data_IF_810952544041
#
_entry.id   IF_810952544041
#
_cell.length_a   1.000
_cell.length_b   1.000
_cell.length_c   1.000
_cell.angle_alpha   90.00
_cell.angle_beta   90.00
_cell.angle_gamma   90.00
#
_symmetry.space_group_name_H-M   'P 1'
#
loop_
_entity.id
_entity.type
_entity.pdbx_description
1 polymer ?
#
# COMPACT_ATOMS: atom_id res chain seq x y z
N UNK A 1 22.47 -74.39 41.40
CA UNK A 1 21.96 -74.12 39.56
C UNK A 1 21.09 -72.65 39.74
N UNK A 2 21.90 -71.86 38.99
CA UNK A 2 21.86 -70.67 38.94
C UNK A 2 20.87 -70.27 37.53
N UNK A 3 20.03 -69.32 38.00
CA UNK A 3 18.75 -68.60 36.88
C UNK A 3 19.23 -67.93 35.99
N UNK A 4 19.46 -68.30 34.27
CA UNK A 4 19.69 -67.34 33.26
C UNK A 4 18.55 -65.98 33.42
N UNK A 5 19.16 -64.90 33.69
CA UNK A 5 18.21 -63.62 33.56
C UNK A 5 18.68 -63.03 32.28
N UNK A 6 17.99 -63.27 31.34
CA UNK A 6 18.00 -62.35 29.78
C UNK A 6 17.87 -61.00 29.71
N UNK A 7 19.28 -60.30 29.76
CA UNK A 7 19.33 -59.14 29.56
C UNK A 7 18.63 -58.74 28.35
N UNK A 8 17.45 -58.34 27.91
CA UNK A 8 17.03 -57.20 26.95
C UNK A 8 17.64 -56.02 26.70
N UNK A 9 18.48 -56.19 25.59
CA UNK A 9 18.92 -54.33 24.82
C UNK A 9 17.83 -53.53 24.99
N UNK A 10 18.00 -52.67 25.37
CA UNK A 10 16.56 -51.12 25.07
C UNK A 10 17.48 -50.61 24.18
N UNK A 11 17.09 -50.64 22.86
CA UNK A 11 16.93 -50.32 21.68
C UNK A 11 17.54 -48.18 22.31
N UNK A 12 18.13 -47.65 21.73
CA UNK A 12 17.53 -46.20 22.21
C UNK A 12 16.27 -46.00 21.35
N UNK A 13 15.64 -45.19 22.13
CA UNK A 13 14.50 -44.57 21.01
C UNK A 13 15.17 -43.35 20.36
N UNK A 14 15.06 -43.61 19.00
CA UNK A 14 15.47 -42.63 17.78
C UNK A 14 14.46 -41.02 18.21
N UNK A 15 15.17 -40.31 18.62
CA UNK A 15 14.62 -38.61 18.92
C UNK A 15 14.69 -38.39 17.36
N UNK A 16 12.91 -38.73 16.97
CA UNK A 16 12.26 -37.84 15.82
C UNK A 16 12.05 -36.12 16.49
N UNK A 17 13.68 -35.87 15.42
CA UNK A 17 13.88 -34.18 15.49
C UNK A 17 13.05 -34.04 14.51
N UNK A 18 11.85 -33.38 15.10
CA UNK A 18 10.76 -32.41 14.18
C UNK A 18 11.64 -31.29 13.27
N UNK A 19 11.38 -31.63 12.14
CA UNK A 19 12.14 -30.23 11.08
C UNK A 19 11.48 -29.12 11.68
N UNK A 20 12.63 -28.30 12.35
CA UNK A 20 12.33 -26.94 12.46
C UNK A 20 11.91 -26.31 11.36
N UNK A 21 10.80 -25.51 11.50
CA UNK A 21 9.88 -25.26 10.52
C UNK A 21 11.26 -24.31 10.06
N UNK A 22 11.51 -24.33 8.90
CA UNK A 22 12.62 -23.54 7.76
C UNK A 22 11.68 -22.35 7.78
N UNK A 23 11.20 -21.42 7.80
CA UNK A 23 10.25 -20.21 7.47
C UNK A 23 11.65 -19.22 7.17
N UNK A 24 12.37 -19.27 5.64
CA UNK A 24 13.08 -18.51 5.34
C UNK A 24 12.51 -17.60 4.13
N UNK A 25 13.47 -16.64 3.75
CA UNK A 25 13.16 -16.06 2.63
C UNK A 25 12.68 -16.74 1.29
N UNK A 26 13.12 -17.21 1.30
CA UNK A 26 13.04 -18.73 -0.01
C UNK A 26 12.34 -19.65 -0.01
N UNK A 27 11.80 -20.59 1.03
CA UNK A 27 11.29 -21.50 1.50
C UNK A 27 9.72 -20.90 2.36
N UNK A 28 9.02 -21.65 2.05
CA UNK A 28 7.53 -21.84 3.00
C UNK A 28 7.67 -22.72 4.47
N UNK A 29 7.29 -22.69 5.59
CA UNK A 29 7.03 -22.94 6.50
C UNK A 29 6.89 -24.87 6.49
N UNK A 30 6.39 -25.25 5.37
CA UNK A 30 7.00 -26.70 4.68
C UNK A 30 7.88 -26.70 3.89
N UNK A 31 8.88 -25.97 3.91
CA UNK A 31 9.92 -26.27 3.04
C UNK A 31 9.35 -26.17 1.33
N UNK A 32 8.58 -25.97 1.38
CA UNK A 32 8.22 -26.47 -0.34
C UNK A 32 9.37 -24.36 -1.16
N UNK A 33 9.87 -24.30 -2.33
CA UNK A 33 10.53 -23.45 -2.86
C UNK A 33 9.89 -22.23 -2.66
N UNK A 34 9.62 -20.66 -2.48
CA UNK A 34 8.71 -19.99 -2.47
C UNK A 34 8.20 -18.90 -3.27
N UNK A 35 7.04 -18.38 -4.52
CA UNK A 35 6.79 -17.85 -5.48
C UNK A 35 7.62 -16.57 -5.27
N UNK A 36 7.80 -16.29 -6.08
CA UNK A 36 7.93 -14.85 -6.43
C UNK A 36 8.33 -14.22 -8.16
N UNK A 37 8.40 -12.94 -7.47
CA UNK A 37 8.33 -11.89 -9.20
C UNK A 37 9.53 -11.19 -9.12
N UNK A 38 9.63 -11.29 -10.47
CA UNK A 38 10.83 -10.51 -10.68
C UNK A 38 10.50 -9.56 -11.58
N UNK A 39 11.18 -8.27 -11.25
CA UNK A 39 10.73 -6.67 -11.93
C UNK A 39 10.80 -7.11 -13.48
N UNK A 40 10.20 -6.26 -14.04
CA UNK A 40 9.77 -5.69 -14.99
C UNK A 40 10.43 -4.82 -15.63
N UNK A 41 9.75 -3.69 -15.75
CA UNK A 41 10.22 -1.87 -15.85
C UNK A 41 9.36 -1.06 -14.71
N UNK A 42 10.32 -0.15 -14.07
CA UNK A 42 9.54 0.93 -13.76
C UNK A 42 8.53 1.60 -13.91
N UNK A 43 7.53 1.32 -13.84
CA UNK A 43 6.22 2.06 -14.26
C UNK A 43 6.01 3.77 -13.10
N UNK A 44 5.55 2.75 -12.04
CA UNK A 44 5.24 3.95 -10.44
C UNK A 44 6.21 4.21 -9.95
N UNK A 45 6.91 4.89 -9.23
CA UNK A 45 7.05 5.37 -8.16
C UNK A 45 6.58 6.07 -6.87
N UNK A 46 6.19 4.85 -6.03
CA UNK A 46 5.54 5.52 -4.49
C UNK A 46 6.54 6.38 -3.85
N UNK A 47 5.70 7.43 -3.03
CA UNK A 47 7.04 8.11 -2.17
C UNK A 47 5.82 8.00 -1.00
N UNK A 48 6.50 7.34 0.23
CA UNK A 48 6.19 7.16 1.36
C UNK A 48 6.14 8.73 2.30
N UNK A 49 5.37 8.93 2.23
CA UNK A 49 5.14 10.29 2.69
C UNK A 49 5.73 11.05 4.50
N UNK A 50 5.65 9.97 5.12
CA UNK A 50 5.36 9.62 6.49
C UNK A 50 4.45 9.32 7.43
N UNK A 51 4.68 8.50 8.55
CA UNK A 51 3.58 8.32 8.96
C UNK A 51 2.54 9.29 9.81
N UNK A 52 2.90 10.16 9.80
CA UNK A 52 2.44 11.18 10.48
C UNK A 52 0.32 11.61 10.14
N UNK A 53 -0.30 11.39 10.47
CA UNK A 53 -2.03 11.63 10.07
C UNK A 53 -2.59 12.21 11.48
N UNK A 54 -3.55 12.54 10.96
CA UNK A 54 -4.91 13.54 11.67
C UNK A 54 -6.14 13.05 12.16
N UNK A 55 -5.83 11.63 11.85
CA UNK A 55 -7.12 10.27 11.84
C UNK A 55 -6.07 9.23 12.52
N UNK A 56 -6.83 8.73 13.37
CA UNK A 56 -6.20 6.98 14.22
C UNK A 56 -7.59 6.04 13.74
N UNK A 57 -7.35 5.52 12.38
CA UNK A 57 -8.61 4.74 11.99
C UNK A 57 -7.68 3.28 12.87
N UNK A 58 -8.79 2.65 12.77
CA UNK A 58 -8.04 0.98 13.69
C UNK A 58 -7.65 -0.06 12.85
N UNK A 59 -8.36 0.22 11.32
CA UNK A 59 -8.04 -1.00 10.59
C UNK A 59 -6.52 -0.18 9.60
N UNK A 60 -6.29 0.84 10.02
CA UNK A 60 -5.73 1.72 8.97
C UNK A 60 -3.70 0.67 8.71
N UNK A 61 -3.96 0.23 7.32
CA UNK A 61 -2.67 -0.20 7.07
C UNK A 61 -1.10 -0.32 7.68
N UNK A 62 -1.25 1.24 7.87
CA UNK A 62 0.28 1.54 8.10
C UNK A 62 0.33 2.43 9.84
N UNK A 63 -1.38 1.40 10.23
CA UNK A 63 -1.03 1.87 12.23
C UNK A 63 -0.96 3.64 11.93
N UNK A 64 -1.29 4.61 11.16
CA UNK A 64 -0.71 6.19 11.49
C UNK A 64 -1.80 6.34 12.68
N UNK A 65 -1.54 7.97 13.21
CA UNK A 65 -1.91 8.55 14.06
C UNK A 65 -1.61 9.87 14.41
N UNK A 66 -2.49 10.74 14.79
CA UNK A 66 -1.55 12.03 15.24
C UNK A 66 -0.56 12.13 15.78
N UNK A 67 0.67 12.35 15.78
CA UNK A 67 2.14 12.79 16.67
C UNK A 67 2.60 11.38 16.20
N UNK A 68 2.28 10.15 15.34
CA UNK A 68 3.18 8.93 14.76
C UNK A 68 4.75 9.77 13.85
N UNK A 69 5.56 9.39 14.40
CA UNK A 69 6.83 9.82 13.85
C UNK A 69 7.65 8.76 13.70
N UNK A 70 6.94 7.37 13.30
CA UNK A 70 7.81 5.78 13.04
C UNK A 70 8.50 5.63 11.88
N UNK A 71 7.88 6.47 10.65
CA UNK A 71 8.73 7.04 9.71
C UNK A 71 8.36 8.71 9.50
N UNK A 72 9.63 8.60 8.97
CA UNK A 72 9.55 10.34 9.12
C UNK A 72 9.23 11.37 8.18
N UNK A 73 9.05 12.69 8.07
CA UNK A 73 8.13 12.95 6.66
C UNK A 73 9.39 12.99 5.68
N UNK A 74 9.06 13.08 4.53
CA UNK A 74 10.17 13.28 3.23
C UNK A 74 10.02 14.88 3.31
N UNK A 75 10.99 15.26 2.90
CA UNK A 75 11.40 16.42 2.35
C UNK A 75 11.12 16.28 0.79
N UNK A 76 11.49 17.26 -0.10
CA UNK A 76 11.25 17.71 -1.37
C UNK A 76 13.04 17.31 -1.94
N UNK A 77 14.58 17.73 -0.66
CA UNK A 77 15.49 17.21 -0.79
C UNK A 77 15.98 15.69 -0.83
N UNK A 78 15.21 14.94 0.08
CA UNK A 78 15.19 13.65 0.25
C UNK A 78 14.52 12.84 -1.27
N UNK A 79 13.37 13.80 -1.94
CA UNK A 79 13.21 13.20 -2.95
C UNK A 79 13.32 13.15 -4.40
N UNK A 80 14.05 14.43 -4.01
CA UNK A 80 14.78 15.01 -6.02
C UNK A 80 15.74 13.32 -6.58
N UNK A 81 16.58 13.37 -5.85
CA UNK A 81 17.59 12.52 -6.11
C UNK A 81 16.72 11.33 -7.04
N UNK A 82 15.71 10.60 -6.32
CA UNK A 82 15.11 9.45 -6.72
C UNK A 82 14.09 9.54 -7.90
N UNK A 83 13.20 10.69 -8.44
CA UNK A 83 12.73 11.11 -9.52
C UNK A 83 13.47 11.68 -9.89
N UNK A 84 14.85 12.07 -10.14
CA UNK A 84 15.56 12.14 -11.29
C UNK A 84 16.07 10.62 -11.52
N UNK A 85 16.34 9.40 -10.87
CA UNK A 85 16.50 8.11 -11.24
C UNK A 85 15.57 7.68 -11.48
N UNK A 86 14.14 7.93 -11.31
CA UNK A 86 13.02 7.02 -11.55
C UNK A 86 12.50 7.10 -13.24
N UNK A 87 12.80 8.90 -13.26
CA UNK A 87 12.87 9.46 -15.02
C UNK A 87 13.57 8.63 -15.69
N UNK A 88 15.07 8.54 -15.43
CA UNK A 88 15.49 7.44 -16.53
C UNK A 88 15.08 6.34 -16.09
N UNK A 89 14.78 5.97 -15.76
CA UNK A 89 14.05 4.71 -15.74
C UNK A 89 12.85 4.35 -16.41
N UNK A 90 12.70 5.64 -17.22
CA UNK A 90 11.48 5.53 -17.82
C UNK A 90 10.19 5.22 -16.46
N UNK A 91 10.15 6.11 -15.45
CA UNK A 91 8.43 5.58 -14.90
C UNK A 91 7.78 6.83 -15.51
N UNK A 92 6.34 6.51 -15.63
CA UNK A 92 5.08 7.13 -16.40
C UNK A 92 4.54 7.91 -14.80
N UNK A 93 4.51 7.48 -13.52
CA UNK A 93 3.45 8.25 -12.63
C UNK A 93 4.42 8.11 -11.61
N UNK A 94 4.50 9.31 -10.38
CA UNK A 94 4.38 9.61 -8.84
C UNK A 94 3.51 9.03 -8.60
N UNK A 95 3.30 8.18 -7.04
CA UNK A 95 2.30 8.26 -6.31
C UNK A 95 2.96 8.40 -4.65
N UNK A 96 1.77 9.10 -4.11
CA UNK A 96 1.78 9.29 -2.51
C UNK A 96 0.77 8.94 -1.62
N UNK A 97 1.92 8.20 -0.28
CA UNK A 97 0.96 7.29 0.29
C UNK A 97 1.46 7.63 1.74
N UNK A 98 0.87 7.25 2.92
CA UNK A 98 1.75 7.20 4.14
C UNK A 98 0.34 7.51 5.09
N UNK A 99 0.66 8.82 5.75
CA UNK A 99 -0.09 8.64 7.53
C UNK A 99 -1.35 9.14 6.20
N UNK A 100 -1.42 10.61 5.87
CA UNK A 100 -1.85 12.26 5.56
C UNK A 100 -0.86 12.93 5.01
N UNK A 101 -0.54 12.58 3.54
CA UNK A 101 0.54 13.20 2.73
C UNK A 101 0.35 14.56 3.36
N UNK A 102 -0.96 15.88 2.95
CA UNK A 102 -1.02 17.04 3.34
C UNK A 102 -0.49 17.31 4.87
N UNK A 103 -0.41 15.87 5.80
CA UNK A 103 -0.10 16.14 7.40
C UNK A 103 1.50 17.06 7.23
N UNK A 104 1.96 16.51 6.08
CA UNK A 104 3.59 16.66 6.01
C UNK A 104 3.89 18.08 5.60
N UNK A 105 4.93 18.46 5.92
CA UNK A 105 5.00 20.29 6.05
C UNK A 105 5.39 20.55 4.29
N UNK A 106 6.38 19.36 3.68
CA UNK A 106 7.02 19.53 2.91
C UNK A 106 6.17 19.01 1.31
N UNK A 107 5.23 18.35 1.93
CA UNK A 107 4.67 17.41 0.49
C UNK A 107 4.15 18.25 -0.43
N UNK A 108 3.48 19.40 -0.64
CA UNK A 108 3.04 20.19 -1.86
C UNK A 108 4.16 20.34 -2.52
N UNK A 109 5.05 21.09 -2.02
CA UNK A 109 6.27 21.13 -2.78
C UNK A 109 6.74 20.13 -3.22
N UNK A 110 6.73 18.78 -2.47
CA UNK A 110 7.00 17.42 -3.46
C UNK A 110 6.03 17.16 -4.68
N UNK A 111 4.82 17.41 -4.12
CA UNK A 111 3.17 17.05 -5.55
C UNK A 111 4.00 17.95 -6.65
N UNK A 112 4.66 19.27 -6.06
CA UNK A 112 4.37 20.83 -7.14
C UNK A 112 5.63 20.30 -8.18
N UNK A 113 6.76 19.85 -7.56
CA UNK A 113 8.07 19.20 -8.07
C UNK A 113 7.74 18.11 -8.71
N UNK A 114 6.98 16.92 -8.62
CA UNK A 114 6.79 15.50 -9.36
C UNK A 114 5.85 15.52 -10.56
N UNK A 115 4.45 16.88 -10.31
CA UNK A 115 3.61 17.31 -11.23
C UNK A 115 4.30 17.95 -12.48
N UNK A 116 5.44 18.49 -12.48
CA UNK A 116 6.34 19.45 -13.26
C UNK A 116 6.48 18.05 -14.16
N UNK A 117 6.98 17.06 -14.24
CA UNK A 117 7.92 15.48 -15.00
C UNK A 117 6.15 14.33 -15.05
N UNK A 118 5.80 14.12 -14.32
CA UNK A 118 4.65 13.13 -14.42
C UNK A 118 3.56 13.17 -13.90
N UNK A 119 2.79 13.00 -13.77
CA UNK A 119 1.13 12.73 -13.86
C UNK A 119 1.46 12.40 -12.25
N UNK A 120 0.33 12.76 -11.52
CA UNK A 120 0.92 12.49 -10.03
C UNK A 120 -0.43 11.49 -9.18
N UNK A 121 -0.50 10.56 -8.62
CA UNK A 121 -1.48 9.87 -7.99
C UNK A 121 -1.21 9.77 -6.10
N UNK A 122 -2.38 10.75 -5.21
CA UNK A 122 -2.97 10.81 -4.11
C UNK A 122 -3.62 9.96 -3.47
N UNK A 123 -2.92 9.38 -2.31
CA UNK A 123 -3.66 8.63 -1.77
C UNK A 123 -4.07 9.99 -0.33
N UNK A 124 -5.07 10.20 0.08
CA UNK A 124 -5.49 10.97 0.84
C UNK A 124 -6.94 11.16 1.26
N UNK A 125 -7.22 11.06 2.89
CA UNK A 125 -8.19 11.51 3.51
C UNK A 125 -9.49 12.33 3.05
N UNK A 126 -8.68 13.77 2.93
CA UNK A 126 -9.39 14.62 1.95
C UNK A 126 -10.36 15.73 3.12
N UNK A 127 -9.60 15.53 4.47
CA UNK A 127 -10.07 16.58 5.44
C UNK A 127 -9.37 17.62 6.07
N UNK A 128 -9.04 17.99 7.34
CA UNK A 128 -9.13 19.53 7.66
C UNK A 128 -7.15 19.20 6.61
N UNK A 129 -6.49 18.93 7.23
CA UNK A 129 -5.04 19.11 6.15
C UNK A 129 -5.15 19.40 4.71
N UNK A 130 -5.86 19.04 4.40
CA UNK A 130 -6.11 19.45 2.62
C UNK A 130 -7.01 20.45 2.46
N UNK A 131 -8.21 21.01 3.34
CA UNK A 131 -8.90 21.87 3.25
C UNK A 131 -8.23 23.27 3.81
N UNK A 132 -7.37 23.07 4.55
CA UNK A 132 -6.21 24.30 5.37
C UNK A 132 -4.84 24.24 4.15
N UNK A 133 -4.68 23.98 3.05
CA UNK A 133 -3.81 23.64 2.43
C UNK A 133 -4.52 23.93 0.85
N UNK A 134 -5.65 24.24 0.61
CA UNK A 134 -6.08 24.43 -0.37
C UNK A 134 -5.53 25.75 -1.14
N UNK A 135 -4.79 26.88 -0.48
CA UNK A 135 -4.16 27.62 -1.19
C UNK A 135 -3.24 27.23 -1.73
N UNK A 136 -2.11 26.42 -1.26
CA UNK A 136 -1.18 25.65 -1.95
C UNK A 136 -1.53 24.77 -2.98
N UNK A 137 -2.75 24.35 -2.69
CA UNK A 137 -3.01 23.22 -4.13
C UNK A 137 -3.43 23.80 -5.39
N UNK A 138 -4.44 24.84 -4.99
CA UNK A 138 -5.14 25.27 -6.09
C UNK A 138 -3.87 25.56 -7.42
N UNK A 139 -2.95 26.30 -7.33
CA UNK A 139 -2.05 26.14 -8.62
C UNK A 139 -1.64 25.14 -8.76
N UNK A 140 -1.15 23.64 -8.40
CA UNK A 140 -0.57 22.76 -9.06
C UNK A 140 -1.43 22.65 -10.53
N UNK A 141 -2.71 23.24 -10.58
CA UNK A 141 -3.44 22.83 -11.53
C UNK A 141 -3.06 23.59 -12.49
N UNK A 142 -1.72 24.22 -12.69
CA UNK A 142 -1.21 24.94 -13.63
C UNK A 142 -0.10 24.14 -14.47
N UNK A 143 0.63 23.29 -13.33
CA UNK A 143 1.17 22.10 -13.86
C UNK A 143 1.61 21.37 -14.86
N UNK A 144 2.19 20.75 -15.14
CA UNK A 144 2.44 20.10 -16.76
C UNK A 144 1.63 19.12 -17.24
N UNK A 145 1.39 18.75 -15.69
CA UNK A 145 0.90 16.83 -15.55
C UNK A 145 -0.28 16.57 -14.64
N UNK A 146 -1.54 16.03 -14.99
CA UNK A 146 -2.45 16.00 -13.82
C UNK A 146 -2.31 15.48 -12.71
N UNK A 147 -3.24 15.75 -11.59
CA UNK A 147 -2.72 15.26 -10.53
C UNK A 147 -4.30 14.55 -10.25
N UNK A 148 -4.49 13.10 -9.87
CA UNK A 148 -5.38 12.25 -9.30
C UNK A 148 -5.38 12.24 -7.56
N UNK A 149 -6.53 12.45 -7.06
CA UNK A 149 -6.83 12.50 -5.73
C UNK A 149 -7.84 11.17 -5.45
N UNK A 150 -7.35 10.30 -5.14
CA UNK A 150 -7.80 9.42 -4.08
C UNK A 150 -8.44 9.28 -3.19
N UNK A 151 -9.85 9.52 -2.65
CA UNK A 151 -9.79 9.66 -1.34
C UNK A 151 -10.70 8.79 -0.71
N UNK A 152 -10.14 8.48 0.63
CA UNK A 152 -10.58 7.49 1.43
C UNK A 152 -11.74 7.61 2.14
N UNK A 153 -13.09 7.20 1.44
CA UNK A 153 -14.18 7.45 1.85
C UNK A 153 -14.99 5.95 2.02
N UNK A 154 -15.33 5.09 3.38
CA UNK A 154 -15.47 3.86 3.27
C UNK A 154 -16.95 3.41 3.26
N UNK A 155 -17.57 4.23 3.72
CA UNK A 155 -18.69 4.00 3.45
C UNK A 155 -19.93 5.29 3.51
N UNK A 156 -20.99 5.16 2.46
CA UNK A 156 -22.07 6.06 2.34
C UNK A 156 -23.05 6.47 3.78
N UNK A 157 -22.46 6.40 4.90
CA UNK A 157 -23.03 6.34 6.24
C UNK A 157 -22.20 7.67 7.27
N UNK A 158 -23.02 8.61 7.43
CA UNK A 158 -21.56 9.51 8.34
C UNK A 158 -21.68 8.49 9.89
N UNK A 159 -22.60 8.04 10.32
CA UNK A 159 -22.47 7.34 11.88
C UNK A 159 -21.55 6.03 11.69
N UNK A 160 -21.49 5.64 10.56
CA UNK A 160 -20.35 4.91 10.42
C UNK A 160 -18.91 4.56 10.21
N UNK A 161 -18.55 5.59 8.98
CA UNK A 161 -18.13 6.78 9.11
C UNK A 161 -16.64 7.18 9.69
N UNK A 162 -17.33 7.69 10.55
CA UNK A 162 -16.82 8.59 11.49
C UNK A 162 -16.47 8.10 13.10
N UNK A 163 -17.30 7.03 13.21
CA UNK A 163 -17.17 5.52 14.13
C UNK A 163 -15.57 4.94 13.71
N UNK A 164 -15.29 5.12 12.30
CA UNK A 164 -14.11 3.88 12.11
C UNK A 164 -13.25 5.30 11.60
N UNK A 165 -12.99 6.08 11.27
CA UNK A 165 -12.18 7.53 10.95
C UNK A 165 -11.91 8.57 12.09
N UNK A 166 -12.96 8.90 12.76
CA UNK A 166 -12.94 10.17 13.53
C UNK A 166 -14.34 10.78 13.22
N UNK A 167 -14.76 11.37 14.51
CA UNK A 167 -15.93 12.77 14.74
C UNK A 167 -16.03 13.58 13.31
N UNK A 168 -16.70 13.42 12.71
CA UNK A 168 -16.72 14.44 11.80
C UNK A 168 -16.16 14.34 9.94
N UNK A 169 -15.21 13.20 10.56
CA UNK A 169 -14.36 12.82 8.99
C UNK A 169 -14.98 12.84 7.79
N UNK A 170 -16.46 12.50 8.14
CA UNK A 170 -16.99 11.70 6.89
C UNK A 170 -17.96 13.64 6.27
N UNK A 171 -18.10 14.31 6.78
CA UNK A 171 -18.90 15.78 6.55
C UNK A 171 -17.48 16.69 5.72
N UNK A 172 -16.09 16.57 6.28
CA UNK A 172 -14.61 16.79 5.94
C UNK A 172 -14.24 16.33 4.49
N UNK A 173 -14.68 14.88 4.63
CA UNK A 173 -13.91 14.52 3.01
C UNK A 173 -14.79 14.67 1.86
N UNK A 174 -16.18 15.10 2.54
CA UNK A 174 -16.93 14.99 1.15
C UNK A 174 -17.21 16.90 0.74
N UNK A 175 -16.20 17.35 1.90
CA UNK A 175 -16.26 19.14 1.79
C UNK A 175 -14.51 19.25 0.48
N UNK A 176 -14.07 17.99 1.05
CA UNK A 176 -12.30 17.75 0.27
C UNK A 176 -12.83 17.60 -1.03
N UNK A 177 -14.00 16.35 -1.37
CA UNK A 177 -14.10 15.94 -2.90
C UNK A 177 -14.53 16.74 -3.29
N UNK A 178 -15.58 17.41 -2.91
CA UNK A 178 -16.76 18.40 -3.49
C UNK A 178 -15.48 19.70 -3.96
N UNK A 179 -14.77 19.95 -3.36
CA UNK A 179 -13.63 20.96 -3.60
C UNK A 179 -12.84 20.79 -4.73
N UNK A 180 -11.97 19.63 -4.45
CA UNK A 180 -11.06 19.29 -5.73
C UNK A 180 -11.70 18.95 -7.35
N UNK A 181 -13.22 18.34 -6.69
CA UNK A 181 -14.03 18.38 -8.25
C UNK A 181 -14.13 20.01 -8.76
N UNK A 182 -14.91 20.59 -7.78
CA UNK A 182 -15.10 22.20 -8.35
C UNK A 182 -13.56 22.38 -9.17
N UNK A 183 -12.64 22.27 -8.01
CA UNK A 183 -11.44 22.70 -9.06
C UNK A 183 -11.31 22.34 -10.39
N UNK A 184 -11.36 21.29 -11.04
CA UNK A 184 -10.93 20.63 -11.78
C UNK A 184 -10.05 19.33 -11.74
N UNK A 185 -9.82 19.33 -10.42
CA UNK A 185 -8.82 18.04 -10.05
C UNK A 185 -9.53 16.36 -10.06
N UNK A 186 -8.90 15.51 -11.20
CA UNK A 186 -9.24 14.11 -11.14
C UNK A 186 -9.28 13.78 -9.30
N UNK A 187 -10.86 12.57 -9.68
CA UNK A 187 -10.70 12.32 -7.79
C UNK A 187 -11.73 11.29 -8.47
N UNK A 188 -11.18 10.16 -7.20
CA UNK A 188 -11.50 8.86 -7.45
C UNK A 188 -11.92 8.23 -5.69
N UNK A 189 -12.56 7.30 -5.31
CA UNK A 189 -12.61 7.12 -4.00
C UNK A 189 -12.40 5.60 -3.47
N UNK A 190 -11.45 5.38 -2.79
CA UNK A 190 -11.04 4.34 -2.03
C UNK A 190 -11.96 4.22 -0.77
N UNK A 191 -12.42 2.92 -0.78
CA UNK A 191 -13.34 2.00 0.51
C UNK A 191 -12.84 0.69 0.88
N UNK A 192 -13.02 0.78 1.86
CA UNK A 192 -13.28 -0.80 2.11
C UNK A 192 -14.13 -1.62 2.40
N UNK A 193 -14.13 -2.78 1.63
CA UNK A 193 -14.91 -3.78 1.62
C UNK A 193 -15.79 -4.62 2.75
N UNK A 194 -17.22 -4.65 3.02
CA UNK A 194 -17.74 -5.44 3.20
C UNK A 194 -17.56 -6.76 3.44
N UNK A 195 -17.76 -7.55 3.90
CA UNK A 195 -17.82 -9.68 3.40
C UNK A 195 -19.09 -9.51 2.89
N UNK A 196 -19.83 -9.95 1.85
CA UNK A 196 -21.23 -10.17 1.25
C UNK A 196 -22.16 -8.94 1.41
N UNK A 197 -21.20 -7.57 0.88
CA UNK A 197 -21.98 -6.47 0.51
C UNK A 197 -22.47 -6.49 -1.29
N UNK A 198 -23.67 -6.16 -1.57
CA UNK A 198 -23.62 -5.51 -2.82
C UNK A 198 -23.23 -4.37 -3.45
N UNK A 199 -22.22 -4.75 -3.93
CA UNK A 199 -21.42 -3.54 -4.66
C UNK A 199 -22.47 -2.67 -5.43
N UNK A 200 -23.55 -3.20 -6.45
CA UNK A 200 -23.84 -1.91 -6.91
C UNK A 200 -25.28 -1.14 -5.75
N UNK A 201 -25.14 -1.60 -4.83
CA UNK A 201 -26.32 -1.25 -3.87
C UNK A 201 -25.21 -0.21 -3.03
N UNK A 202 -24.55 -0.58 -2.83
CA UNK A 202 -23.11 0.18 -1.88
C UNK A 202 -22.88 1.69 -2.99
N UNK A 203 -22.47 0.97 -4.25
CA UNK A 203 -22.67 2.52 -5.32
C UNK A 203 -23.77 3.80 -5.44
N UNK A 204 -24.99 2.79 -5.49
CA UNK A 204 -26.12 3.51 -5.43
C UNK A 204 -26.35 4.05 -4.21
N UNK A 205 -25.62 3.98 -3.31
CA UNK A 205 -26.22 4.83 -1.70
C UNK A 205 -24.88 6.00 -1.90
N UNK A 206 -23.64 5.94 -2.10
CA UNK A 206 -22.41 6.63 -2.72
C UNK A 206 -23.16 7.67 -3.51
N UNK A 207 -23.46 7.63 -4.69
CA UNK A 207 -24.29 8.43 -5.72
C UNK A 207 -25.68 8.89 -4.91
N UNK A 208 -25.82 8.63 -3.99
CA UNK A 208 -27.14 9.30 -3.48
C UNK A 208 -26.40 10.76 -2.92
N UNK A 209 -25.37 10.47 -1.91
CA UNK A 209 -24.98 10.95 -1.16
C UNK A 209 -24.43 12.18 -1.92
N UNK A 210 -23.14 11.65 -2.77
CA UNK A 210 -23.05 12.69 -4.20
C UNK A 210 -23.50 13.90 -4.15
N UNK A 211 -25.00 13.41 -4.45
CA UNK A 211 -25.78 14.17 -5.43
C UNK A 211 -26.59 15.03 -4.10
N UNK A 212 -26.80 14.99 -2.88
CA UNK A 212 -27.24 15.41 -2.07
C UNK A 212 -25.94 16.65 -1.32
N UNK A 213 -24.85 16.02 -2.23
CA UNK A 213 -23.94 16.83 -1.71
C UNK A 213 -23.25 18.06 -3.01
N UNK A 214 -23.67 18.00 -3.46
CA UNK A 214 -23.41 18.76 -4.56
C UNK A 214 -22.02 18.28 -4.99
N UNK A 215 -21.55 16.84 -5.48
CA UNK A 215 -20.65 16.20 -5.76
C UNK A 215 -21.23 15.55 -7.03
N UNK A 216 -20.46 15.05 -8.19
CA UNK A 216 -20.43 14.77 -9.67
C UNK A 216 -20.51 13.42 -8.99
N UNK A 217 -21.82 12.52 -9.72
CA UNK A 217 -22.29 10.92 -9.36
C UNK A 217 -21.47 10.13 -10.04
N UNK A 218 -20.00 10.81 -11.00
CA UNK A 218 -19.47 9.64 -12.22
C UNK A 218 -18.12 9.43 -11.35
N UNK A 219 -18.01 9.36 -9.73
CA UNK A 219 -16.65 9.30 -9.40
C UNK A 219 -16.26 7.75 -9.47
N UNK A 220 -15.08 7.33 -10.22
CA UNK A 220 -14.74 5.49 -9.48
C UNK A 220 -15.00 5.26 -8.23
N UNK A 221 -14.79 3.87 -8.21
CA UNK A 221 -14.78 3.49 -7.01
C UNK A 221 -13.38 2.22 -7.04
N UNK A 222 -12.50 2.39 -6.12
CA UNK A 222 -11.56 1.16 -6.03
C UNK A 222 -12.21 0.47 -4.15
N UNK A 223 -12.66 -0.95 -4.06
CA UNK A 223 -12.54 -1.49 -2.72
C UNK A 223 -11.56 -2.10 -2.34
N UNK A 224 -11.37 -1.90 -1.23
CA UNK A 224 -10.10 -2.89 -0.89
C UNK A 224 -11.07 -3.94 0.40
N UNK A 225 -9.97 -5.11 0.45
CA UNK A 225 -9.90 -5.74 1.45
C UNK A 225 -9.39 -5.32 2.78
N UNK A 226 -9.87 -5.96 4.13
CA UNK A 226 -9.17 -6.10 4.89
C UNK A 226 -7.72 -6.22 4.96
N UNK A 227 -7.13 -5.58 5.04
CA UNK A 227 -4.95 -5.99 4.46
C UNK A 227 -4.12 -6.33 5.98
N UNK A 228 -5.10 -5.75 7.06
CA UNK A 228 -4.55 -6.04 8.51
C UNK A 228 -3.82 -4.92 8.70
N UNK A 229 -3.17 -4.63 10.16
CA UNK A 229 -2.18 -3.66 10.33
C UNK A 229 -1.10 -4.14 10.59
N UNK A 230 0.03 -3.24 10.58
CA UNK A 230 1.64 -3.44 10.72
C UNK A 230 1.73 -4.49 11.69
N UNK A 231 2.66 -5.77 11.21
CA UNK A 231 2.74 -6.73 12.19
C UNK A 231 1.73 -7.75 12.60
N UNK A 232 0.31 -7.67 11.67
CA UNK A 232 -0.53 -8.67 12.06
C UNK A 232 -0.18 -9.70 11.05
N UNK A 233 -0.50 -11.29 11.65
CA UNK A 233 -0.75 -12.36 11.17
C UNK A 233 -1.96 -12.71 10.26
N UNK A 234 -2.49 -12.44 9.38
CA UNK A 234 -3.75 -13.04 8.90
C UNK A 234 -3.77 -14.64 8.49
N UNK A 235 -2.74 -15.04 8.89
CA UNK A 235 -2.85 -16.77 8.52
C UNK A 235 -3.18 -16.74 6.97
N UNK A 236 -2.95 -16.12 6.04
CA UNK A 236 -3.18 -15.84 4.79
C UNK A 236 -1.97 -17.61 4.38
N UNK A 237 -2.96 -18.33 3.41
CA UNK A 237 -1.64 -19.26 2.73
C UNK A 237 -0.52 -18.70 2.27
N UNK A 238 0.37 -19.42 2.38
CA UNK A 238 2.20 -19.05 1.67
C UNK A 238 1.60 -19.66 0.07
N UNK A 239 2.11 -18.34 -0.51
CA UNK A 239 2.60 -18.71 -1.83
C UNK A 239 4.08 -19.42 -2.40
N UNK A 240 3.57 -20.70 -3.16
CA UNK A 240 4.54 -21.50 -3.70
C UNK A 240 5.12 -20.99 -4.76
N UNK A 241 6.28 -21.31 -5.55
CA UNK A 241 6.52 -21.86 -6.95
C UNK A 241 5.31 -22.17 -7.81
N UNK A 242 4.84 -23.73 -7.31
CA UNK A 242 3.45 -23.86 -7.52
C UNK A 242 2.22 -23.31 -7.90
N UNK A 243 1.97 -22.63 -7.06
CA UNK A 243 1.05 -21.71 -6.84
C UNK A 243 1.50 -20.74 -8.08
N UNK A 244 2.71 -20.11 -8.64
CA UNK A 244 2.60 -19.17 -9.72
C UNK A 244 2.43 -19.73 -11.24
N UNK A 245 2.50 -21.05 -10.77
CA UNK A 245 2.02 -21.20 -12.38
C UNK A 245 1.05 -21.08 -12.78
N UNK A 246 0.11 -20.54 -12.28
CA UNK A 246 -0.99 -19.80 -12.57
C UNK A 246 -0.94 -18.13 -13.34
N UNK A 247 0.09 -17.92 -12.95
CA UNK A 247 0.98 -16.61 -13.40
C UNK A 247 2.48 -17.03 -14.21
N UNK A 248 1.94 -17.39 -15.44
CA UNK A 248 3.46 -18.39 -16.15
C UNK A 248 4.10 -17.18 -17.30
N UNK A 249 2.87 -16.41 -17.27
CA UNK A 249 3.74 -15.02 -18.44
C UNK A 249 4.03 -13.89 -17.96
N UNK A 250 4.38 -12.77 -18.32
CA UNK A 250 5.26 -11.45 -17.88
C UNK A 250 3.89 -10.90 -17.46
N UNK A 251 2.67 -10.97 -18.90
CA UNK A 251 1.71 -9.99 -18.38
C UNK A 251 0.51 -10.53 -17.44
N UNK A 252 0.33 -11.74 -17.13
CA UNK A 252 -0.27 -12.15 -15.53
C UNK A 252 0.73 -11.84 -14.85
N UNK A 253 1.95 -11.74 -14.79
CA UNK A 253 2.60 -11.55 -13.19
C UNK A 253 2.49 -9.85 -13.08
N UNK A 254 2.39 -8.96 -14.17
CA UNK A 254 2.06 -7.72 -14.05
C UNK A 254 0.74 -7.37 -13.25
N UNK A 255 -0.03 -8.09 -12.60
CA UNK A 255 -1.12 -8.25 -11.52
C UNK A 255 -0.58 -7.70 -10.00
N UNK A 256 0.96 -8.01 -10.27
CA UNK A 256 1.46 -7.80 -8.36
C UNK A 256 2.21 -6.50 -8.82
N UNK A 257 1.70 -5.68 -8.17
CA UNK A 257 2.50 -4.29 -7.83
C UNK A 257 4.01 -4.38 -7.65
N UNK A 258 4.70 -5.49 -7.28
CA UNK A 258 5.66 -5.26 -7.27
C UNK A 258 6.72 -5.80 -8.43
N UNK A 259 5.97 -5.90 -9.70
CA UNK A 259 6.18 -6.17 -10.98
C UNK A 259 7.17 -4.58 -11.43
N UNK A 260 6.30 -3.80 -11.47
CA UNK A 260 6.57 -2.80 -12.12
C UNK A 260 6.33 -1.53 -10.66
N UNK A 261 6.41 -1.26 -9.75
CA UNK A 261 6.40 -0.60 -8.70
C UNK A 261 7.53 -0.29 -7.89
N UNK A 262 7.50 0.74 -7.24
CA UNK A 262 9.13 0.60 -5.89
C UNK A 262 8.49 2.07 -5.13
N UNK A 263 8.48 1.59 -3.59
CA UNK A 263 8.58 2.81 -2.53
C UNK A 263 9.29 2.99 -2.12
N UNK A 264 9.29 4.68 -1.63
CA UNK A 264 10.76 5.38 -0.84
C UNK A 264 10.41 5.26 0.66
N UNK A 265 10.84 4.47 1.36
CA UNK A 265 10.36 4.75 2.84
C UNK A 265 11.83 5.88 3.44
N UNK A 266 11.47 6.24 3.81
CA UNK A 266 12.46 7.13 4.87
C UNK A 266 12.98 6.25 6.43
N UNK A 267 13.98 6.07 6.55
CA UNK A 267 14.37 4.79 7.46
C UNK A 267 15.48 6.07 8.45
N UNK A 268 14.92 6.83 9.66
CA UNK A 268 16.39 7.62 10.13
C UNK A 268 16.27 8.90 9.24
N UNK A 269 17.67 9.10 9.11
CA UNK A 269 18.00 10.20 7.48
C UNK A 269 18.29 9.24 6.50
N UNK A 270 17.80 8.31 6.12
CA UNK A 270 18.46 7.80 4.55
C UNK A 270 17.03 7.44 4.12
N UNK A 271 16.76 7.99 3.08
CA UNK A 271 15.89 6.77 2.06
C UNK A 271 16.30 5.40 1.61
N UNK A 272 15.11 4.67 1.64
CA UNK A 272 15.65 3.24 1.29
C UNK A 272 14.16 2.85 0.32
N UNK A 273 14.24 1.98 -0.67
CA UNK A 273 13.56 1.34 -1.76
C UNK A 273 13.23 0.35 -1.01
N UNK A 274 11.96 -0.13 -1.16
CA UNK A 274 11.26 -0.87 -0.64
C UNK A 274 10.36 -1.47 -2.15
N UNK A 275 10.13 -3.02 -1.90
CA UNK A 275 9.36 -3.68 -2.72
C UNK A 275 7.81 -2.92 -3.25
N UNK A 276 7.38 -2.53 -2.31
CA UNK A 276 5.94 -2.15 -2.94
C UNK A 276 5.00 -1.36 -1.51
N UNK A 277 3.75 -0.83 -1.62
CA UNK A 277 3.38 -0.06 -0.87
C UNK A 277 2.38 -0.77 0.54
N UNK A 278 2.53 -2.26 0.29
CA UNK A 278 2.32 -3.35 0.96
C UNK A 278 3.07 -3.52 2.26
N UNK A 279 4.48 -3.89 1.88
CA UNK A 279 5.22 -4.45 2.68
C UNK A 279 6.54 -3.64 3.27
N UNK A 280 6.07 -2.55 3.82
CA UNK A 280 7.13 -1.30 4.35
C UNK A 280 7.54 -1.59 5.84
N UNK A 281 6.22 -2.41 6.20
CA UNK A 281 6.70 -2.72 8.11
C UNK A 281 7.70 -3.89 7.80
N UNK A 282 8.02 -4.77 7.07
CA UNK A 282 9.05 -6.02 6.97
C UNK A 282 10.45 -5.39 6.42
N UNK A 283 11.75 -5.24 7.20
CA UNK A 283 12.71 -4.81 6.75
C UNK A 283 13.19 -5.81 5.43
N UNK A 284 12.53 -7.28 4.96
CA UNK A 284 13.37 -8.03 4.41
C UNK A 284 12.67 -7.65 2.40
N UNK A 285 12.12 -6.40 2.86
CA UNK A 285 11.47 -5.81 1.47
C UNK A 285 12.24 -4.58 1.26
N UNK A 286 13.33 -4.24 2.19
CA UNK A 286 14.08 -3.25 1.95
C UNK A 286 15.27 -3.79 0.55
N UNK A 287 14.88 -3.03 -0.58
CA UNK A 287 15.85 -3.32 -1.59
C UNK A 287 17.00 -2.52 -1.69
N UNK A 288 17.40 -1.65 -0.80
CA UNK A 288 18.37 -0.94 -1.02
C UNK A 288 18.60 0.65 -0.95
N UNK A 289 19.70 1.25 -1.48
CA UNK A 289 19.65 2.87 -1.81
C UNK A 289 19.12 3.48 -2.80
N UNK A 290 19.37 2.57 -3.99
CA UNK A 290 18.80 3.50 -5.54
C UNK A 290 17.67 2.23 -6.08
N UNK A 291 16.89 3.02 -7.13
CA UNK A 291 16.06 2.43 -7.71
C UNK A 291 16.53 1.65 -8.93
N UNK A 292 17.91 1.60 -9.19
CA UNK A 292 18.32 0.85 -10.47
C UNK A 292 18.77 -0.53 -9.63
N UNK A 293 19.13 -0.48 -8.77
CA UNK A 293 19.53 -1.81 -7.33
C UNK A 293 18.21 -2.93 -7.11
N UNK A 294 17.38 -1.86 -6.80
CA UNK A 294 16.34 -2.39 -6.44
C UNK A 294 15.31 -3.21 -7.41
N UNK A 295 15.62 -2.91 -9.08
CA UNK A 295 15.08 -3.05 -9.83
C UNK A 295 15.38 -5.00 -10.28
N UNK A 296 16.41 -5.12 -10.14
CA UNK A 296 17.61 -6.26 -10.25
C UNK A 296 17.17 -7.26 -9.29
N UNK A 297 16.39 -7.25 -8.22
CA UNK A 297 16.15 -7.90 -6.99
C UNK A 297 14.73 -8.92 -7.36
N UNK A 298 15.13 -10.22 -6.70
CA UNK A 298 13.95 -10.86 -6.52
C UNK A 298 12.75 -10.43 -5.76
N UNK A 299 11.59 -10.21 -6.20
CA UNK A 299 10.39 -10.45 -4.45
C UNK A 299 10.16 -11.27 -4.36
N UNK A 300 10.40 -11.85 -3.52
CA UNK A 300 9.67 -13.51 -2.63
C UNK A 300 8.35 -12.80 -1.98
N UNK A 301 7.32 -13.59 -2.12
CA UNK A 301 6.12 -13.70 -2.19
C UNK A 301 5.78 -13.88 -0.52
N UNK A 302 6.77 -13.95 0.73
CA UNK A 302 6.51 -14.41 2.23
C UNK A 302 5.42 -13.36 2.62
N UNK A 303 5.72 -12.01 2.43
CA UNK A 303 4.71 -11.28 3.43
C UNK A 303 2.59 -11.55 3.23
N UNK A 304 2.29 -11.26 4.29
CA UNK A 304 0.43 -12.05 3.89
C UNK A 304 0.29 -11.09 3.23
N UNK A 305 0.15 -9.88 3.29
CA UNK A 305 -0.54 -9.22 2.18
C UNK A 305 -0.18 -9.20 0.90
N UNK A 306 1.38 -9.96 0.45
CA UNK A 306 1.38 -10.69 -0.85
C UNK A 306 0.05 -11.21 -1.60
N UNK A 307 -0.63 -12.10 -0.57
CA UNK A 307 -1.85 -12.95 -1.37
C UNK A 307 -2.80 -11.85 -1.58
N UNK A 308 -3.57 -11.02 -0.98
CA UNK A 308 -3.99 -10.06 -1.74
C UNK A 308 -3.53 -9.90 -3.48
N UNK A 309 -2.62 -9.64 -3.82
CA UNK A 309 -2.32 -9.22 -4.51
C UNK A 309 -2.24 -10.58 -5.88
N UNK A 310 -2.44 -11.83 -5.46
CA UNK A 310 -2.18 -13.03 -5.52
C UNK A 310 -3.39 -13.25 -5.94
N UNK A 311 -4.62 -13.27 -5.29
CA UNK A 311 -5.91 -13.45 -5.29
C UNK A 311 -6.46 -12.41 -6.04
N UNK A 312 -6.11 -11.13 -6.01
CA UNK A 312 -7.58 -9.81 -6.51
C UNK A 312 -6.65 -8.93 -7.65
N UNK A 313 -5.29 -9.08 -7.66
CA UNK A 313 -4.16 -8.26 -8.49
C UNK A 313 -4.07 -7.08 -7.73
N UNK A 314 -3.17 -6.25 -8.32
CA UNK A 314 -2.81 -4.84 -8.07
C UNK A 314 -3.68 -3.77 -7.61
N UNK A 315 -4.66 -3.99 -6.70
CA UNK A 315 -6.05 -2.74 -6.45
C UNK A 315 -5.17 -1.66 -5.91
N UNK A 316 -4.24 -1.22 -5.51
CA UNK A 316 -3.85 0.08 -4.94
C UNK A 316 -3.38 0.95 -5.82
N UNK A 317 -2.44 0.24 -7.02
CA UNK A 317 -2.77 1.06 -8.43
C UNK A 317 -4.12 1.32 -9.25
N UNK A 318 -3.96 2.59 -9.92
CA UNK A 318 -4.68 2.84 -11.35
C UNK A 318 -4.24 1.78 -11.58
N UNK A 319 -5.64 1.54 -12.87
CA UNK A 319 -5.59 0.28 -14.08
C UNK A 319 -5.02 1.71 -15.34
N UNK A 320 -3.79 1.63 -15.43
CA UNK A 320 -3.69 2.33 -16.82
C UNK A 320 -4.47 1.85 -18.54
#
# INVERSE_FOLDING_TARGET
MPSNASSARRIPAVEVISPRAVDSWTHTRSGDPRGYIDSDQLRELWIHTGTACNLACPFCLEGSHPGDGRIPGMTLEDVKPFIHEALELGVSQFSFTGGEPFVIRDFVNILNYASQHRPCFVLTNATEPLLKRRHQVLPLLENRHDIHFRVSLDYPNALRHDRDRGDGSFAKALEGIRWLREQGFVVSIARQSDEGEDPEEVAAAFRRIFRDHGIPEDLAFTAFPDLGTPGSEDGSPEITETCMEKYPTRESRAHFMCTYTRMLVKKKDQVRVYACTLVDDDPDYDLGATLKESMDQRIMLRHHRCFACYRFGASCAEPT
#
